data_IF_575285059538
#
_entry.id   IF_575285059538
#
_cell.length_a   1.000
_cell.length_b   1.000
_cell.length_c   1.000
_cell.angle_alpha   90.00
_cell.angle_beta   90.00
_cell.angle_gamma   90.00
#
_symmetry.space_group_name_H-M   'P 1'
#
loop_
_entity.id
_entity.type
_entity.pdbx_description
1 polymer ?
#
# COMPACT_ATOMS: atom_id res chain seq x y z
N UNK A 1 -20.19 7.96 31.67
CA UNK A 1 -19.88 7.94 30.84
C UNK A 1 -19.78 10.04 31.38
N UNK A 2 -18.08 9.85 30.70
CA UNK A 2 -16.99 11.20 30.72
C UNK A 2 -18.01 12.21 29.97
N UNK A 3 -18.17 13.35 30.51
CA UNK A 3 -18.76 14.39 29.94
C UNK A 3 -17.35 14.69 29.09
N UNK A 4 -17.16 14.77 28.15
CA UNK A 4 -15.75 15.61 27.62
C UNK A 4 -16.65 16.42 27.04
N UNK A 5 -16.18 17.85 27.84
CA UNK A 5 -16.28 18.86 27.02
C UNK A 5 -14.82 19.21 26.25
N UNK A 6 -15.26 20.29 25.13
CA UNK A 6 -14.31 20.38 24.47
C UNK A 6 -14.26 22.09 24.66
N UNK A 7 -13.08 23.13 24.31
CA UNK A 7 -12.67 24.55 24.30
C UNK A 7 -12.72 24.64 23.37
N UNK A 8 -13.64 25.88 22.74
CA UNK A 8 -14.04 26.37 21.04
C UNK A 8 -12.47 27.14 20.44
N UNK A 9 -11.82 26.96 21.50
CA UNK A 9 -10.38 27.12 20.94
C UNK A 9 -9.49 26.33 20.40
N UNK A 10 -10.23 24.93 20.63
CA UNK A 10 -9.62 23.27 20.09
C UNK A 10 -10.39 23.26 18.91
N UNK A 11 -11.38 23.81 18.20
CA UNK A 11 -11.92 23.54 16.99
C UNK A 11 -11.27 23.74 15.99
N UNK A 12 -10.46 22.98 14.91
CA UNK A 12 -9.87 22.98 13.91
C UNK A 12 -10.66 23.27 12.78
N UNK A 13 -12.09 22.82 12.75
CA UNK A 13 -13.35 23.34 12.08
C UNK A 13 -15.12 22.79 12.24
N UNK A 14 -16.20 23.47 12.09
CA UNK A 14 -17.20 23.28 12.30
C UNK A 14 -17.43 22.55 11.07
N UNK A 15 -18.26 21.70 10.70
CA UNK A 15 -19.01 21.38 10.10
C UNK A 15 -20.20 21.02 10.01
N UNK A 16 -21.15 21.36 10.93
CA UNK A 16 -22.37 21.37 10.93
C UNK A 16 -22.54 21.78 12.58
N UNK A 17 -23.48 23.22 12.55
CA UNK A 17 -24.00 23.86 13.69
C UNK A 17 -25.54 23.82 13.28
N UNK A 18 -26.74 23.18 14.01
CA UNK A 18 -28.03 23.55 14.05
C UNK A 18 -28.60 22.58 14.07
N UNK A 19 -30.25 22.48 14.25
CA UNK A 19 -31.37 21.64 15.00
C UNK A 19 -31.62 20.22 13.75
N UNK A 20 -31.80 19.14 14.03
CA UNK A 20 -32.24 18.28 13.47
C UNK A 20 -33.42 17.76 14.95
N UNK A 21 -34.37 17.54 14.65
CA UNK A 21 -35.60 16.61 15.58
C UNK A 21 -35.31 17.49 16.54
N UNK A 22 -35.79 18.62 16.93
CA UNK A 22 -35.60 19.79 17.96
C UNK A 22 -34.31 19.41 18.24
N UNK A 23 -33.31 19.02 18.36
CA UNK A 23 -32.08 18.61 19.00
C UNK A 23 -31.11 19.25 18.30
N UNK A 24 -30.63 20.41 19.00
CA UNK A 24 -28.76 20.80 18.68
C UNK A 24 -28.07 20.04 18.33
N UNK A 25 -27.31 19.70 17.20
CA UNK A 25 -25.97 19.46 16.94
C UNK A 25 -25.11 19.98 16.48
N UNK A 26 -24.13 20.02 16.82
CA UNK A 26 -22.70 20.25 16.24
C UNK A 26 -22.05 19.00 15.98
N UNK A 27 -21.12 19.39 14.39
CA UNK A 27 -20.33 18.32 14.32
C UNK A 27 -19.00 18.87 13.46
N UNK A 28 -17.62 18.67 14.46
CA UNK A 28 -16.75 19.11 14.21
C UNK A 28 -15.67 18.54 14.26
N UNK A 29 -14.55 19.20 13.85
CA UNK A 29 -13.14 18.57 14.12
C UNK A 29 -12.21 19.25 15.20
N UNK A 30 -11.62 18.52 15.59
CA UNK A 30 -10.87 18.87 16.80
C UNK A 30 -9.29 19.05 16.24
N UNK A 31 -8.65 20.10 16.68
CA UNK A 31 -7.15 20.22 16.49
C UNK A 31 -6.29 19.22 17.15
N UNK A 32 -5.24 18.64 16.58
CA UNK A 32 -4.69 17.56 16.70
C UNK A 32 -5.19 16.08 16.66
N UNK A 33 -6.57 15.91 16.38
CA UNK A 33 -7.50 14.85 16.23
C UNK A 33 -7.38 14.60 14.77
N UNK A 34 -7.84 12.54 14.49
CA UNK A 34 -7.93 12.34 13.22
C UNK A 34 -9.60 12.20 12.88
N UNK A 35 -10.09 11.96 13.98
CA UNK A 35 -11.66 12.01 13.63
C UNK A 35 -12.32 13.28 13.98
N UNK A 36 -13.91 13.36 13.44
CA UNK A 36 -14.88 14.15 13.08
C UNK A 36 -15.45 13.83 14.69
N UNK A 37 -16.04 14.59 15.47
CA UNK A 37 -16.79 14.37 16.24
C UNK A 37 -18.12 14.98 16.58
N UNK A 38 -19.00 14.38 17.75
CA UNK A 38 -20.64 14.96 17.73
C UNK A 38 -20.76 15.39 18.66
N UNK A 39 -21.56 16.20 19.20
CA UNK A 39 -21.71 16.59 20.03
C UNK A 39 -23.29 17.24 20.06
N UNK A 40 -24.35 16.93 21.09
CA UNK A 40 -25.66 17.53 21.64
C UNK A 40 -25.41 18.75 22.20
N UNK A 41 -27.05 19.00 22.59
CA UNK A 41 -27.14 20.43 22.92
C UNK A 41 -26.48 20.35 24.40
N UNK A 42 -26.23 19.58 24.87
CA UNK A 42 -25.48 19.53 26.19
C UNK A 42 -23.63 19.54 26.15
N UNK A 43 -23.47 20.03 25.23
CA UNK A 43 -22.28 19.75 24.49
C UNK A 43 -21.38 18.36 24.92
N UNK A 44 -22.37 17.48 25.07
CA UNK A 44 -21.68 15.91 25.45
C UNK A 44 -21.68 15.31 23.91
N UNK A 45 -20.66 14.75 24.08
CA UNK A 45 -20.00 13.95 22.84
C UNK A 45 -21.03 12.73 22.65
N UNK A 46 -22.23 12.81 21.60
CA UNK A 46 -22.76 11.78 21.20
C UNK A 46 -21.89 10.87 20.27
N UNK A 47 -20.69 10.27 20.41
CA UNK A 47 -21.16 9.06 20.18
C UNK A 47 -21.81 8.43 19.45
N UNK A 48 -22.20 8.75 17.97
CA UNK A 48 -23.39 7.96 17.51
C UNK A 48 -23.84 6.38 18.22
N UNK A 49 -24.39 5.99 19.16
CA UNK A 49 -24.78 5.11 19.73
C UNK A 49 -25.65 4.16 18.61
N UNK A 50 -25.41 4.58 17.64
CA UNK A 50 -26.50 3.59 16.10
C UNK A 50 -25.42 1.90 15.50
N UNK A 51 -26.19 1.39 14.86
CA UNK A 51 -25.75 0.60 14.74
C UNK A 51 -24.20 0.78 13.10
N UNK A 52 -24.42 2.27 12.70
CA UNK A 52 -23.18 2.50 11.68
C UNK A 52 -21.92 3.06 12.06
N UNK A 53 -21.91 3.36 13.43
CA UNK A 53 -20.79 4.16 14.12
C UNK A 53 -19.16 3.38 13.49
N UNK A 54 -19.18 1.79 13.24
CA UNK A 54 -18.24 0.75 13.18
C UNK A 54 -17.92 1.80 11.30
N UNK A 55 -18.73 1.57 10.83
CA UNK A 55 -18.98 1.90 9.53
C UNK A 55 -17.87 3.44 9.00
N UNK A 56 -18.68 4.66 9.73
CA UNK A 56 -18.61 5.50 9.72
C UNK A 56 -16.73 5.44 9.74
N UNK A 57 -16.58 5.27 11.36
CA UNK A 57 -14.86 4.96 11.57
C UNK A 57 -14.32 4.42 10.83
N UNK A 58 -14.65 3.62 10.06
CA UNK A 58 -13.85 2.66 9.21
C UNK A 58 -13.55 3.23 7.57
N UNK A 59 -14.72 4.20 7.57
CA UNK A 59 -14.99 5.11 6.14
C UNK A 59 -13.65 6.63 6.44
N UNK A 60 -13.66 7.04 7.64
CA UNK A 60 -12.51 7.74 8.70
C UNK A 60 -11.43 7.42 8.24
N UNK A 61 -10.78 6.63 8.56
CA UNK A 61 -9.97 5.78 9.10
C UNK A 61 -9.25 5.77 7.21
N UNK A 62 -9.84 4.83 6.54
CA UNK A 62 -9.46 4.64 5.44
C UNK A 62 -9.47 6.03 4.09
N UNK A 63 -9.63 7.07 4.55
CA UNK A 63 -9.82 8.66 3.79
C UNK A 63 -8.47 8.99 4.62
N UNK A 64 -8.14 9.03 5.91
CA UNK A 64 -7.06 9.58 6.31
C UNK A 64 -5.33 8.47 5.78
N UNK A 65 -5.99 7.69 5.41
CA UNK A 65 -4.95 6.97 4.99
C UNK A 65 -4.87 7.10 3.70
N UNK A 66 -5.45 7.40 2.59
CA UNK A 66 -5.99 7.86 1.59
C UNK A 66 -4.71 9.07 1.49
N UNK A 67 -5.11 9.80 2.09
CA UNK A 67 -4.85 11.62 2.16
C UNK A 67 -3.14 11.23 3.14
N UNK A 68 -3.16 10.90 3.92
CA UNK A 68 -1.98 10.82 4.58
C UNK A 68 -0.72 10.27 3.48
N UNK A 69 -1.17 9.16 2.88
CA UNK A 69 -0.24 8.79 2.07
C UNK A 69 -0.02 9.38 0.71
N UNK A 70 -0.90 10.47 0.04
CA UNK A 70 -0.52 11.55 -0.96
C UNK A 70 0.66 11.97 -0.99
N UNK A 71 1.16 12.00 -2.34
CA UNK A 71 2.54 12.93 -2.91
C UNK A 71 1.51 14.33 -3.22
N UNK A 72 1.23 15.08 -2.38
CA UNK A 72 0.68 16.48 -3.01
C UNK A 72 0.52 17.11 -1.79
N UNK A 73 0.80 18.71 -2.13
CA UNK A 73 0.69 19.80 -1.26
C UNK A 73 -0.37 19.58 0.05
N UNK A 74 0.09 20.09 0.81
CA UNK A 74 -0.41 20.43 2.32
C UNK A 74 -1.94 21.01 1.75
N UNK A 75 -1.89 22.19 1.16
CA UNK A 75 -3.03 23.04 0.65
C UNK A 75 -4.18 21.90 0.02
N UNK A 76 -3.65 20.70 -0.91
CA UNK A 76 -4.07 19.92 -1.96
C UNK A 76 -4.75 18.77 -1.13
N UNK A 77 -4.04 18.56 0.64
CA UNK A 77 -4.14 17.40 1.00
C UNK A 77 -5.73 18.07 1.58
N UNK A 78 -5.77 19.04 1.91
CA UNK A 78 -7.16 19.82 3.37
C UNK A 78 -8.09 19.77 2.33
N UNK A 79 -7.93 20.40 0.96
CA UNK A 79 -9.43 20.42 0.09
C UNK A 79 -9.58 18.76 0.18
N UNK A 80 -8.98 17.62 -0.11
CA UNK A 80 -9.15 16.57 -0.16
C UNK A 80 -10.15 15.91 0.55
N UNK A 81 -9.44 16.56 2.10
CA UNK A 81 -9.60 16.19 3.26
C UNK A 81 -11.56 16.71 3.67
N UNK A 82 -11.31 18.08 3.22
CA UNK A 82 -12.79 18.92 3.15
C UNK A 82 -13.90 18.47 2.53
N UNK A 83 -13.61 17.52 1.32
CA UNK A 83 -14.51 17.47 -0.05
C UNK A 83 -15.06 15.74 0.80
N UNK A 84 -13.97 14.60 1.46
CA UNK A 84 -14.38 13.42 1.58
C UNK A 84 -15.40 14.03 3.10
N UNK A 85 -14.47 14.31 3.58
CA UNK A 85 -15.26 14.53 5.51
C UNK A 85 -17.02 15.14 5.20
N UNK A 86 -17.13 16.10 4.07
CA UNK A 86 -18.31 17.22 4.09
C UNK A 86 -19.13 15.49 3.39
N UNK A 87 -18.83 14.34 2.37
CA UNK A 87 -19.35 13.44 2.14
C UNK A 87 -19.67 12.60 3.61
N UNK A 88 -18.83 12.33 4.22
CA UNK A 88 -19.20 11.84 5.49
C UNK A 88 -20.23 12.34 6.83
N UNK A 89 -20.15 13.64 6.86
CA UNK A 89 -21.06 14.60 7.54
C UNK A 89 -22.49 14.40 6.88
N UNK A 90 -22.32 14.17 5.54
CA UNK A 90 -23.71 13.99 4.95
C UNK A 90 -24.86 12.88 5.63
N UNK A 91 -23.76 11.44 5.85
CA UNK A 91 -23.97 10.83 6.00
C UNK A 91 -24.53 10.51 7.36
N UNK A 92 -23.94 11.20 8.24
CA UNK A 92 -24.18 11.06 9.77
C UNK A 92 -24.98 11.79 9.82
N UNK A 93 -25.42 13.19 9.32
CA UNK A 93 -26.73 14.02 9.10
C UNK A 93 -28.03 13.14 8.66
N UNK A 94 -27.59 11.98 7.77
CA UNK A 94 -28.59 11.01 7.00
C UNK A 94 -29.20 10.32 8.79
N UNK A 95 -27.82 10.01 9.47
CA UNK A 95 -28.63 9.04 10.12
C UNK A 95 -28.94 9.51 11.79
N UNK A 96 -28.71 10.96 11.56
CA UNK A 96 -29.22 11.24 12.42
C UNK A 96 -30.39 12.53 12.26
N UNK A 97 -31.12 12.47 11.25
CA UNK A 97 -32.60 13.00 10.41
C UNK A 97 -33.59 11.82 10.85
N UNK A 98 -33.31 10.19 11.12
CA UNK A 98 -33.62 9.38 11.01
C UNK A 98 -33.57 8.49 12.34
N UNK A 99 -34.83 8.33 13.29
CA UNK A 99 -34.76 7.86 14.25
C UNK A 99 -34.47 6.42 13.96
N UNK A 100 -33.94 5.48 14.42
CA UNK A 100 -33.34 4.27 14.34
C UNK A 100 -34.38 3.00 14.36
N UNK A 101 -34.97 3.80 15.67
CA UNK A 101 -35.98 2.64 16.36
C UNK A 101 -37.04 2.68 15.42
N UNK A 102 -37.49 3.71 14.43
CA UNK A 102 -38.61 3.94 13.74
C UNK A 102 -38.33 3.82 12.24
N UNK A 103 -37.12 3.42 11.87
CA UNK A 103 -36.32 3.47 10.36
C UNK A 103 -37.14 2.30 9.85
N UNK A 104 -37.52 2.09 8.76
CA UNK A 104 -38.17 1.02 8.14
C UNK A 104 -37.16 0.71 7.28
N UNK A 105 -36.80 -0.54 6.87
CA UNK A 105 -35.73 -1.60 6.38
C UNK A 105 -35.40 -1.00 5.11
N UNK A 106 -36.03 -0.49 4.42
CA UNK A 106 -36.07 0.19 3.00
C UNK A 106 -34.92 1.27 3.26
N UNK A 107 -35.24 2.29 4.52
CA UNK A 107 -34.29 3.26 4.66
C UNK A 107 -32.85 2.87 5.04
N UNK A 108 -32.31 2.18 6.06
CA UNK A 108 -31.84 1.23 6.52
C UNK A 108 -30.57 0.21 5.11
N UNK A 109 -31.20 0.10 4.20
CA UNK A 109 -30.51 -0.70 3.24
C UNK A 109 -30.04 0.92 2.29
N UNK A 110 -31.00 1.76 2.53
CA UNK A 110 -30.43 2.82 1.54
C UNK A 110 -28.79 3.44 2.18
N UNK A 111 -29.00 3.85 3.51
CA UNK A 111 -27.60 4.26 4.30
C UNK A 111 -26.74 3.33 4.23
N UNK A 112 -26.91 1.74 4.25
CA UNK A 112 -26.16 0.98 3.90
C UNK A 112 -25.11 0.85 2.94
N UNK A 113 -26.42 1.17 1.37
CA UNK A 113 -25.65 1.12 0.25
C UNK A 113 -25.11 2.23 0.04
N UNK A 114 -25.21 3.44 0.47
CA UNK A 114 -24.48 4.44 0.56
C UNK A 114 -23.50 4.46 0.95
N UNK A 115 -22.97 3.76 2.21
CA UNK A 115 -21.78 3.69 2.90
C UNK A 115 -21.27 2.75 2.18
N UNK A 116 -21.55 1.16 1.45
CA UNK A 116 -20.91 0.44 1.05
C UNK A 116 -20.36 0.93 -0.29
N UNK A 117 -20.97 1.68 -0.91
CA UNK A 117 -20.28 2.29 -2.24
C UNK A 117 -19.30 3.16 -2.17
N UNK A 118 -19.15 3.97 -0.88
CA UNK A 118 -18.14 4.93 -0.62
C UNK A 118 -17.11 3.79 -0.30
N UNK A 119 -17.28 3.03 0.73
CA UNK A 119 -16.65 2.29 1.13
C UNK A 119 -15.75 1.35 0.14
N UNK A 120 -16.77 0.71 -0.66
CA UNK A 120 -15.84 0.31 -2.19
C UNK A 120 -14.91 1.16 -2.93
N UNK A 121 -15.53 2.38 -3.17
CA UNK A 121 -14.77 3.16 -3.87
C UNK A 121 -13.48 3.44 -3.11
N UNK A 122 -13.55 3.78 -2.32
CA UNK A 122 -12.06 3.99 -1.50
C UNK A 122 -11.24 2.96 -0.98
N UNK A 123 -11.64 1.64 -1.15
CA UNK A 123 -10.92 0.28 -1.43
C UNK A 123 -10.30 0.27 -2.65
N UNK A 124 -10.86 0.51 -3.75
CA UNK A 124 -10.16 0.09 -5.25
C UNK A 124 -9.35 1.62 -4.91
N UNK A 125 -9.09 2.51 -4.66
CA UNK A 125 -8.50 3.86 -4.60
C UNK A 125 -7.15 3.30 -4.02
N UNK A 126 -6.92 2.39 -2.62
CA UNK A 126 -6.18 2.39 -1.79
C UNK A 126 -5.25 1.59 -2.49
N UNK A 127 -6.15 0.36 -3.38
CA UNK A 127 -5.30 -0.44 -3.80
C UNK A 127 -5.06 -0.54 -5.23
N UNK A 128 -5.40 0.61 -5.92
CA UNK A 128 -5.14 0.66 -7.33
C UNK A 128 -3.46 1.90 -6.46
N UNK A 129 -3.51 2.86 -5.73
CA UNK A 129 -2.67 3.04 -4.86
C UNK A 129 -1.58 2.15 -4.45
N UNK A 130 -1.65 1.05 -3.98
CA UNK A 130 -0.68 0.58 -3.34
C UNK A 130 0.11 -0.44 -4.60
N UNK A 131 -0.60 -0.82 -5.46
CA UNK A 131 -0.18 -0.82 -6.56
C UNK A 131 0.86 -0.44 -7.29
N UNK A 132 0.24 0.92 -7.50
CA UNK A 132 1.00 2.23 -8.55
C UNK A 132 2.58 2.21 -7.37
N UNK A 133 2.60 2.32 -6.06
CA UNK A 133 3.76 2.49 -5.15
C UNK A 133 4.48 1.51 -5.10
N UNK A 134 4.15 -0.36 -5.48
CA UNK A 134 4.70 -0.79 -5.38
C UNK A 134 5.68 -1.27 -6.66
N UNK A 135 4.99 -0.59 -7.90
CA UNK A 135 5.33 -0.97 -9.13
C UNK A 135 6.55 0.01 -9.41
N UNK A 136 6.36 1.04 -9.21
CA UNK A 136 6.95 2.45 -9.02
C UNK A 136 8.66 2.45 -8.37
N UNK A 137 8.11 1.92 -7.03
CA UNK A 137 9.65 1.91 -6.37
C UNK A 137 10.47 1.01 -6.94
N UNK A 138 10.00 -0.38 -7.06
CA UNK A 138 10.99 -1.58 -8.16
C UNK A 138 11.33 -0.67 -9.31
N UNK A 139 10.42 -0.16 -10.30
CA UNK A 139 10.94 0.51 -11.74
C UNK A 139 11.95 1.96 -11.19
N UNK A 140 12.43 2.50 -10.22
CA UNK A 140 13.33 3.33 -9.78
C UNK A 140 13.95 2.87 -9.15
N UNK A 141 14.23 1.81 -8.38
CA UNK A 141 15.46 0.75 -8.46
C UNK A 141 15.98 0.36 -9.98
N UNK A 142 15.56 -0.52 -10.54
CA UNK A 142 15.74 -0.59 -11.85
C UNK A 142 16.47 0.86 -12.66
N UNK A 143 16.02 1.38 -12.62
CA UNK A 143 16.75 2.57 -13.30
C UNK A 143 17.82 3.29 -13.05
N UNK A 144 17.81 3.32 -11.90
CA UNK A 144 19.14 3.35 -10.79
C UNK A 144 20.22 2.73 -10.99
N UNK A 145 19.88 1.15 -11.06
CA UNK A 145 20.75 0.66 -11.69
C UNK A 145 21.20 0.65 -12.86
N UNK A 146 19.80 0.81 -14.05
CA UNK A 146 20.96 1.31 -15.32
C UNK A 146 21.25 2.67 -15.26
N UNK A 147 21.68 3.38 -14.68
CA UNK A 147 21.96 4.52 -14.74
C UNK A 147 23.58 4.57 -14.22
N UNK A 148 23.56 3.49 -12.84
CA UNK A 148 24.97 3.34 -12.73
C UNK A 148 26.03 2.67 -13.60
N UNK A 149 24.60 1.72 -14.43
CA UNK A 149 25.95 0.94 -15.81
C UNK A 149 25.77 1.62 -16.68
N UNK A 150 25.43 3.20 -16.86
CA UNK A 150 25.29 4.05 -18.05
C UNK A 150 26.94 5.02 -17.46
N UNK A 151 26.72 4.95 -16.50
CA UNK A 151 27.94 5.98 -15.84
C UNK A 151 29.21 5.08 -15.44
N UNK A 152 29.41 3.71 -14.96
CA UNK A 152 30.58 2.64 -15.56
C UNK A 152 31.23 2.98 -17.16
N UNK A 153 29.99 2.65 -17.58
CA UNK A 153 29.94 2.97 -19.25
C UNK A 153 31.26 3.94 -19.56
N UNK A 154 30.52 5.16 -19.48
CA UNK A 154 31.07 6.58 -19.70
C UNK A 154 32.48 6.57 -19.20
N UNK A 155 32.24 6.45 -17.84
CA UNK A 155 34.10 6.40 -17.14
C UNK A 155 34.97 5.13 -17.15
N UNK A 156 34.91 4.60 -18.31
CA UNK A 156 35.84 3.26 -18.31
C UNK A 156 36.93 3.70 -19.04
N UNK A 157 37.09 4.95 -19.38
CA UNK A 157 38.20 5.38 -20.18
C UNK A 157 39.08 6.29 -19.18
N UNK A 158 38.44 6.30 -18.21
CA UNK A 158 39.09 7.77 -17.30
C UNK A 158 40.59 6.73 -16.36
N UNK A 159 41.55 7.27 -16.17
CA UNK A 159 42.75 6.65 -15.13
C UNK A 159 42.31 6.13 -14.09
N UNK A 160 41.40 7.22 -13.73
CA UNK A 160 40.98 6.51 -12.07
C UNK A 160 40.40 5.41 -11.87
N UNK A 161 39.74 4.78 -12.69
CA UNK A 161 39.09 3.69 -12.43
C UNK A 161 40.12 2.28 -13.15
N UNK A 162 40.81 2.70 -13.96
CA UNK A 162 42.06 1.59 -14.73
C UNK A 162 42.56 0.53 -14.43
N UNK A 163 41.88 0.03 -12.64
CA UNK A 163 42.09 -1.38 -13.06
C UNK A 163 41.29 -2.24 -13.89
N UNK A 164 41.93 -2.62 -14.41
CA UNK A 164 41.26 -3.56 -15.94
C UNK A 164 40.19 -4.71 -16.03
N UNK A 165 41.07 -5.16 -14.95
CA UNK A 165 40.59 -6.91 -14.41
C UNK A 165 39.39 -6.19 -13.46
N UNK A 166 39.26 -4.86 -12.67
CA UNK A 166 38.01 -4.54 -11.93
C UNK A 166 36.88 -4.21 -12.52
N UNK A 167 37.39 -3.07 -13.53
CA UNK A 167 36.27 -2.69 -14.77
C UNK A 167 35.61 -3.72 -14.63
N UNK A 168 36.33 -4.82 -16.27
CA UNK A 168 35.61 -5.85 -17.22
C UNK A 168 34.69 -6.84 -16.16
N UNK A 169 34.86 -7.67 -14.60
CA UNK A 169 34.28 -7.80 -13.87
C UNK A 169 33.11 -7.14 -13.11
N UNK A 170 33.59 -6.15 -13.05
CA UNK A 170 32.19 -5.03 -12.45
C UNK A 170 31.20 -4.86 -13.46
N UNK A 171 31.59 -4.96 -14.92
CA UNK A 171 30.43 -4.37 -16.01
C UNK A 171 29.77 -5.83 -16.15
N UNK A 172 30.42 -6.94 -16.18
CA UNK A 172 30.07 -8.70 -16.45
C UNK A 172 28.35 -8.64 -14.70
N UNK A 173 29.13 -8.30 -13.56
CA UNK A 173 28.62 -7.80 -12.72
C UNK A 173 27.01 -7.12 -12.83
N UNK A 174 27.16 -6.28 -13.47
CA UNK A 174 26.69 -4.96 -13.87
C UNK A 174 25.38 -5.50 -14.31
N UNK A 175 25.59 -5.96 -15.67
CA UNK A 175 24.82 -6.64 -16.71
C UNK A 175 24.33 -7.72 -16.02
N UNK A 176 24.59 -8.75 -15.36
CA UNK A 176 23.96 -9.78 -14.92
C UNK A 176 23.04 -9.20 -13.54
N UNK A 177 23.01 -8.29 -12.71
CA UNK A 177 22.35 -7.66 -12.38
C UNK A 177 20.96 -7.09 -12.71
N UNK A 178 21.80 -6.39 -13.89
CA UNK A 178 20.27 -5.80 -14.57
C UNK A 178 19.11 -6.85 -15.26
N UNK A 179 20.15 -8.00 -15.88
CA UNK A 179 18.91 -9.34 -15.84
C UNK A 179 18.09 -9.93 -14.76
N UNK A 180 19.04 -10.05 -13.58
CA UNK A 180 18.16 -10.16 -12.72
C UNK A 180 16.87 -9.44 -12.22
N UNK A 181 17.41 -7.93 -12.20
CA UNK A 181 15.94 -6.98 -12.22
C UNK A 181 15.28 -7.07 -13.17
N UNK A 182 15.41 -7.59 -14.59
CA UNK A 182 14.42 -7.56 -15.29
C UNK A 182 13.94 -9.52 -15.29
N UNK A 183 14.56 -9.72 -14.34
CA UNK A 183 13.84 -11.72 -14.03
C UNK A 183 12.60 -11.18 -12.89
N UNK A 184 12.90 -9.84 -11.87
CA UNK A 184 12.42 -9.28 -10.55
C UNK A 184 11.39 -8.89 -11.29
N UNK A 185 11.21 -7.87 -12.44
CA UNK A 185 9.90 -7.24 -13.10
C UNK A 185 9.07 -8.22 -13.63
N UNK A 186 9.59 -9.30 -14.32
CA UNK A 186 8.65 -10.07 -14.45
C UNK A 186 7.33 -10.60 -13.43
N UNK A 187 8.32 -10.82 -12.32
CA UNK A 187 7.63 -11.06 -11.09
C UNK A 187 6.61 -10.19 -10.54
N UNK A 188 7.23 -8.94 -10.59
CA UNK A 188 6.15 -8.05 -9.73
C UNK A 188 4.86 -8.01 -11.22
N UNK A 189 4.78 -8.29 -12.21
CA UNK A 189 4.15 -8.16 -13.30
C UNK A 189 2.59 -8.91 -12.59
N UNK A 190 3.18 -10.83 -12.66
CA UNK A 190 2.41 -11.26 -12.29
C UNK A 190 1.54 -11.26 -10.32
N UNK A 191 2.47 -10.46 -9.69
CA UNK A 191 2.02 -9.68 -8.70
C UNK A 191 0.62 -8.72 -8.45
N UNK A 192 1.24 -7.80 -9.21
CA UNK A 192 0.13 -6.93 -9.78
C UNK A 192 -1.21 -7.24 -9.56
N UNK A 193 -1.16 -8.34 -10.97
CA UNK A 193 -2.67 -8.88 -11.36
C UNK A 193 -3.16 -9.81 -10.16
N UNK A 194 -2.44 -10.12 -9.12
CA UNK A 194 -3.20 -10.46 -7.44
C UNK A 194 -3.52 -9.69 -6.64
N UNK A 195 -5.00 -9.75 -6.83
CA UNK A 195 -5.45 -8.60 -5.78
C UNK A 195 -5.44 -8.83 -4.36
N UNK A 196 -6.26 -9.95 -4.14
CA UNK A 196 -5.81 -10.71 -2.68
C UNK A 196 -3.82 -9.99 -2.00
N UNK A 197 -3.05 -9.76 -2.82
CA UNK A 197 -1.88 -9.41 -2.46
C UNK A 197 -2.21 -7.96 -2.12
N UNK A 198 -2.43 -6.95 -2.15
CA UNK A 198 -2.57 -5.58 -1.71
C UNK A 198 -4.00 -5.41 -0.58
N UNK A 199 -4.78 -6.31 -0.55
CA UNK A 199 -5.48 -5.96 0.45
C UNK A 199 -5.36 -6.34 1.89
N UNK A 200 -3.57 -6.47 2.20
CA UNK A 200 -3.35 -7.30 3.83
C UNK A 200 -2.92 -5.65 4.72
N UNK A 201 -2.62 -4.82 3.95
CA UNK A 201 -2.60 -3.64 4.31
C UNK A 201 -2.83 -2.46 3.66
N UNK A 202 -3.52 -1.53 3.97
CA UNK A 202 -4.15 -0.56 3.42
C UNK A 202 -2.84 0.88 3.37
N UNK A 203 -1.65 0.76 4.20
CA UNK A 203 -0.49 1.64 4.45
C UNK A 203 0.41 1.35 3.17
N UNK A 204 0.70 2.15 2.80
CA UNK A 204 2.04 2.57 1.25
C UNK A 204 3.33 2.28 1.81
N UNK A 205 3.94 2.89 2.82
CA UNK A 205 5.12 2.19 3.27
C UNK A 205 5.22 0.61 3.31
N UNK A 206 4.90 -0.36 3.36
CA UNK A 206 4.78 -2.03 3.56
C UNK A 206 4.98 -2.09 2.01
N UNK A 207 4.30 -1.46 1.29
CA UNK A 207 4.46 -2.05 0.06
C UNK A 207 5.42 -1.20 -1.06
N UNK A 208 6.32 -0.35 -0.53
CA UNK A 208 7.40 0.40 -0.27
C UNK A 208 8.37 -0.55 0.06
N UNK A 209 8.39 -0.83 0.86
CA UNK A 209 9.71 -2.28 1.50
C UNK A 209 9.45 -3.19 0.88
N UNK A 210 8.72 -3.87 1.01
CA UNK A 210 8.47 -5.35 -0.54
C UNK A 210 8.62 -5.44 -1.59
N UNK A 211 8.42 -3.98 -1.99
CA UNK A 211 9.05 -3.58 -3.42
C UNK A 211 10.62 -3.62 -3.02
N UNK A 212 11.37 -2.91 -2.71
CA UNK A 212 12.33 -2.73 -2.68
C UNK A 212 13.35 -4.33 -1.74
N UNK A 213 12.89 -4.78 -1.15
CA UNK A 213 13.53 -6.61 -0.44
C UNK A 213 12.99 -7.14 -1.71
N UNK A 214 12.44 -6.74 -3.05
CA UNK A 214 12.10 -8.29 -4.07
C UNK A 214 13.36 -7.71 -4.98
N UNK A 215 13.47 -6.29 -5.21
CA UNK A 215 14.85 -5.46 -5.91
C UNK A 215 15.80 -6.05 -5.32
N UNK A 216 16.31 -5.66 -3.92
CA UNK A 216 17.51 -6.30 -3.27
C UNK A 216 17.38 -7.69 -3.31
N UNK A 217 16.30 -8.63 -3.50
CA UNK A 217 16.93 -9.99 -3.69
C UNK A 217 17.18 -10.21 -5.40
N UNK A 218 16.44 -9.98 -6.25
CA UNK A 218 17.01 -9.56 -7.75
C UNK A 218 18.37 -9.34 -7.94
N UNK A 219 18.93 -8.29 -7.19
CA UNK A 219 19.85 -8.20 -7.49
C UNK A 219 21.18 -9.03 -6.82
N UNK A 220 20.87 -9.70 -5.60
CA UNK A 220 21.46 -10.54 -5.47
C UNK A 220 21.81 -11.44 -6.10
N UNK A 221 20.72 -12.16 -6.58
CA UNK A 221 20.23 -13.33 -7.66
C UNK A 221 21.17 -13.22 -8.89
N UNK A 222 21.24 -11.93 -9.41
CA UNK A 222 22.28 -11.36 -10.55
C UNK A 222 23.67 -11.69 -10.04
N UNK A 223 23.89 -11.41 -8.84
CA UNK A 223 25.00 -11.08 -8.47
C UNK A 223 26.04 -12.53 -8.33
N UNK A 224 24.73 -13.82 -7.50
CA UNK A 224 24.83 -15.08 -7.44
C UNK A 224 25.53 -15.86 -8.74
N UNK A 225 24.38 -15.67 -10.13
CA UNK A 225 24.24 -15.98 -11.11
C UNK A 225 25.81 -15.90 -12.04
N UNK A 226 26.08 -14.49 -11.91
CA UNK A 226 27.55 -14.49 -12.22
C UNK A 226 29.11 -15.16 -11.80
N UNK A 227 28.76 -15.32 -10.44
CA UNK A 227 30.08 -16.32 -10.09
C UNK A 227 29.18 -17.64 -10.05
N UNK A 228 28.45 -18.31 -9.73
CA UNK A 228 28.02 -19.76 -9.99
C UNK A 228 28.52 -19.68 -12.07
N UNK A 229 28.43 -18.97 -12.77
CA UNK A 229 28.80 -19.29 -14.45
C UNK A 229 30.40 -18.82 -13.86
N UNK A 230 30.95 -18.19 -13.40
CA UNK A 230 32.33 -17.77 -13.56
C UNK A 230 33.42 -18.87 -12.83
N UNK A 231 32.86 -19.29 -11.71
CA UNK A 231 33.10 -21.15 -10.71
C UNK A 231 32.80 -22.55 -11.55
N UNK A 232 32.54 -22.04 -12.88
CA UNK A 232 31.76 -23.15 -13.85
C UNK A 232 31.07 -24.21 -13.15
N UNK A 233 30.27 -23.57 -11.89
CA UNK A 233 29.40 -24.44 -10.91
C UNK A 233 28.68 -25.82 -11.37
N UNK A 234 27.94 -25.57 -12.70
CA UNK A 234 27.19 -26.37 -13.90
C UNK A 234 27.80 -27.17 -14.73
N UNK A 235 29.23 -27.61 -15.00
CA UNK A 235 30.21 -28.57 -15.56
C UNK A 235 29.46 -28.24 -16.85
N UNK A 236 27.88 -27.36 -17.14
CA UNK A 236 27.43 -27.94 -18.66
C UNK A 236 28.40 -26.75 -19.34
N UNK A 237 29.03 -25.73 -18.99
CA UNK A 237 29.96 -25.02 -19.91
C UNK A 237 31.52 -25.42 -20.56
N UNK A 238 32.00 -26.22 -20.06
CA UNK A 238 32.44 -27.33 -20.86
C UNK A 238 32.14 -27.96 -22.32
N UNK A 239 30.63 -27.70 -22.73
CA UNK A 239 30.03 -27.96 -23.79
C UNK A 239 30.35 -27.46 -24.80
N UNK A 240 30.14 -25.88 -24.33
CA UNK A 240 29.97 -24.50 -24.89
C UNK A 240 30.84 -23.43 -24.95
N UNK A 241 31.88 -23.87 -25.50
CA UNK A 241 33.05 -23.66 -25.87
C UNK A 241 33.71 -21.95 -26.10
N UNK A 242 32.39 -21.28 -26.66
CA UNK A 242 32.16 -19.81 -27.01
C UNK A 242 32.71 -19.19 -25.96
N UNK A 243 32.83 -18.00 -25.58
CA UNK A 243 32.83 -16.94 -25.04
C UNK A 243 31.02 -16.39 -24.98
N UNK A 244 30.78 -16.04 -25.85
CA UNK A 244 29.45 -15.42 -26.38
C UNK A 244 27.76 -16.48 -25.58
N UNK A 245 28.35 -18.06 -24.98
CA UNK A 245 27.26 -18.55 -25.35
C UNK A 245 27.44 -18.65 -23.16
N UNK A 246 28.31 -18.43 -22.87
CA UNK A 246 28.07 -18.33 -21.04
C UNK A 246 28.06 -16.84 -20.71
N UNK A 247 28.41 -15.87 -21.49
CA UNK A 247 27.52 -14.27 -21.25
C UNK A 247 25.61 -15.06 -21.35
N UNK A 248 25.37 -15.38 -22.27
CA UNK A 248 24.04 -15.62 -22.51
C UNK A 248 23.53 -16.84 -21.55
N UNK A 249 23.60 -17.70 -21.07
CA UNK A 249 23.63 -18.62 -20.08
C UNK A 249 23.67 -17.68 -19.21
N UNK A 250 24.58 -17.26 -18.76
CA UNK A 250 24.92 -16.03 -17.31
C UNK A 250 23.72 -15.52 -16.98
N UNK A 251 23.16 -14.48 -18.42
CA UNK A 251 22.00 -13.72 -18.19
C UNK A 251 20.91 -14.48 -18.18
N UNK A 252 20.56 -15.64 -18.74
CA UNK A 252 19.27 -16.36 -19.07
C UNK A 252 19.11 -17.39 -17.15
N UNK A 253 20.37 -17.47 -16.75
CA UNK A 253 20.71 -17.82 -15.62
C UNK A 253 19.73 -16.58 -14.31
N UNK A 254 20.58 -15.68 -14.83
CA UNK A 254 20.02 -14.66 -13.57
C UNK A 254 18.81 -14.30 -13.40
N UNK A 255 17.77 -13.98 -14.92
CA UNK A 255 16.69 -13.67 -14.86
C UNK A 255 15.92 -14.74 -14.38
N UNK A 256 16.18 -15.91 -14.74
CA UNK A 256 15.47 -17.09 -13.90
C UNK A 256 15.68 -16.76 -12.39
N UNK A 257 16.67 -16.95 -11.76
CA UNK A 257 16.84 -16.47 -10.41
C UNK A 257 16.08 -15.62 -10.08
N UNK A 258 15.88 -13.86 -10.27
CA UNK A 258 15.17 -13.12 -10.11
C UNK A 258 13.84 -13.04 -10.28
N UNK A 259 13.53 -13.50 -11.55
CA UNK A 259 12.30 -14.29 -11.37
C UNK A 259 11.45 -15.08 -10.41
N UNK A 260 12.07 -16.17 -9.94
CA UNK A 260 12.30 -16.45 -8.72
C UNK A 260 12.07 -16.04 -7.61
N UNK A 261 12.02 -14.56 -7.38
CA UNK A 261 11.01 -13.58 -6.32
C UNK A 261 9.74 -13.70 -6.24
N UNK A 262 9.25 -13.90 -7.28
CA UNK A 262 7.59 -14.64 -7.29
C UNK A 262 6.98 -15.14 -6.16
N UNK A 263 7.91 -16.38 -5.86
CA UNK A 263 7.90 -17.48 -4.41
C UNK A 263 8.41 -16.70 -3.27
N UNK A 264 9.26 -15.49 -3.53
CA UNK A 264 9.42 -15.03 -1.99
C UNK A 264 7.94 -14.83 -1.48
N UNK A 265 7.77 -15.75 0.22
CA UNK A 265 6.90 -14.99 0.79
C UNK A 265 6.83 -13.62 1.18
N UNK A 266 5.38 -13.25 1.58
CA UNK A 266 5.15 -11.62 1.59
C UNK A 266 5.42 -11.49 3.09
N UNK A 267 6.42 -10.52 3.62
CA UNK A 267 6.22 -10.35 5.19
C UNK A 267 5.19 -10.32 5.80
N UNK A 268 4.33 -10.13 5.12
CA UNK A 268 2.74 -10.46 5.50
C UNK A 268 2.17 -11.69 5.42
N UNK A 269 3.02 -12.76 5.01
CA UNK A 269 2.24 -14.36 5.18
C UNK A 269 2.07 -14.63 6.51
N UNK A 270 2.49 -14.33 7.72
CA UNK A 270 2.32 -14.35 8.80
C UNK A 270 0.78 -13.97 9.40
N UNK A 271 0.94 -12.56 9.22
CA UNK A 271 -0.55 -12.09 9.19
C UNK A 271 -1.93 -12.21 8.29
N UNK A 272 -1.54 -13.24 7.61
CA UNK A 272 -2.19 -13.49 6.73
C UNK A 272 -2.85 -14.57 6.95
N UNK A 273 -1.99 -15.72 7.49
CA UNK A 273 -2.02 -16.58 8.43
C UNK A 273 -3.09 -16.21 9.59
N UNK A 274 -2.84 -15.50 10.15
CA UNK A 274 -3.60 -15.41 11.41
C UNK A 274 -5.00 -14.64 11.39
N UNK A 275 -5.19 -14.01 10.15
CA UNK A 275 -6.52 -13.56 9.74
C UNK A 275 -7.15 -14.83 9.43
N UNK A 276 -7.01 -15.60 8.31
CA UNK A 276 -7.29 -17.00 8.09
C UNK A 276 -7.77 -17.58 9.27
N UNK A 277 -6.93 -17.94 10.48
CA UNK A 277 -7.39 -18.41 11.34
C UNK A 277 -8.61 -18.43 12.21
N UNK A 278 -8.48 -16.93 11.91
CA UNK A 278 -9.56 -16.03 13.06
C UNK A 278 -10.67 -16.14 12.23
N UNK A 279 -10.73 -16.23 11.08
CA UNK A 279 -12.04 -16.62 10.38
C UNK A 279 -12.89 -17.61 10.41
N UNK A 280 -11.62 -18.91 10.41
CA UNK A 280 -12.54 -20.35 10.87
C UNK A 280 -12.91 -20.63 11.91
N UNK A 281 -12.10 -19.97 13.05
CA UNK A 281 -12.64 -20.02 14.41
C UNK A 281 -14.04 -19.59 14.80
N UNK A 282 -14.00 -18.18 14.26
CA UNK A 282 -15.66 -17.49 14.01
C UNK A 282 -16.86 -18.45 12.95
N UNK A 283 -16.17 -18.72 11.71
CA UNK A 283 -17.44 -19.64 11.14
C UNK A 283 -17.69 -21.18 11.92
N UNK A 284 -16.91 -21.40 12.46
CA UNK A 284 -17.02 -22.78 13.71
C UNK A 284 -18.02 -22.17 14.43
N UNK A 285 -18.17 -20.83 15.07
CA UNK A 285 -18.56 -21.07 16.82
C UNK A 285 -20.24 -20.36 15.97
N UNK A 286 -20.51 -19.71 14.56
CA UNK A 286 -21.76 -19.42 13.98
C UNK A 286 -22.32 -21.21 13.64
N UNK A 287 -21.68 -22.11 13.61
CA UNK A 287 -22.61 -23.66 13.57
C UNK A 287 -22.86 -24.31 14.77
N UNK A 288 -22.78 -23.32 15.47
CA UNK A 288 -22.73 -24.01 17.41
C UNK A 288 -24.12 -23.81 17.95
N UNK A 289 -24.36 -22.19 17.59
CA UNK A 289 -25.83 -22.17 17.89
C UNK A 289 -27.34 -22.38 16.87
#
# INVERSE_FOLDING_TARGET
MHNIFYDESSIEKMYFEGKIREKDYKILKLKNETGIRIFNNDNKETFIDNIFSCEIAELIFKIEILIGSSITTAKKKEKMRELYYNKIVKCILLCLEKDINNMSKKEIDEIQEFIRCNNDTLEDRLLNKNRIFYFCTYLVITLLSLSLYFIFIKYRTDSLLKNYISIVENENILKSVNMGLMGGFLAINYRLTNEKSFKITYFVPYYILLAAGRAFYSIIAGIIAYYLVKINFFNILDLVSTKNSREIFMYLLATVLGYSTRYLPSIFSSVSSCISKDKNTSDRNKGRE
#
